data_IF_944174529304
#
_entry.id   IF_944174529304
#
_cell.length_a   1.000
_cell.length_b   1.000
_cell.length_c   1.000
_cell.angle_alpha   90.00
_cell.angle_beta   90.00
_cell.angle_gamma   90.00
#
_symmetry.space_group_name_H-M   'P 1'
#
loop_
_entity.id
_entity.type
_entity.pdbx_description
1 polymer ?
#
# COMPACT_ATOMS: atom_id res chain seq x y z
N UNK A 1 -18.21 -22.13 9.88
CA UNK A 1 -19.04 -20.76 9.84
C UNK A 1 -19.31 -20.34 11.29
N UNK A 2 -19.18 -19.28 11.35
CA UNK A 2 -19.75 -18.53 12.26
C UNK A 2 -20.82 -18.03 12.38
N UNK A 3 -21.84 -18.54 12.69
CA UNK A 3 -23.38 -18.50 12.89
C UNK A 3 -23.55 -17.96 14.27
N UNK A 4 -22.87 -16.56 14.20
CA UNK A 4 -23.26 -15.36 15.39
C UNK A 4 -24.09 -14.64 14.87
N UNK A 5 -25.32 -14.42 15.20
CA UNK A 5 -26.21 -13.04 14.23
C UNK A 5 -25.92 -11.93 14.65
N UNK A 6 -25.79 -10.96 14.06
CA UNK A 6 -25.49 -9.73 14.10
C UNK A 6 -26.23 -8.80 15.14
N UNK A 7 -25.86 -7.86 15.84
CA UNK A 7 -26.63 -6.93 16.50
C UNK A 7 -27.63 -6.35 15.55
N UNK A 8 -28.91 -5.90 16.42
CA UNK A 8 -30.11 -5.57 15.90
C UNK A 8 -30.58 -3.77 15.38
N UNK A 9 -28.96 -3.30 15.24
CA UNK A 9 -28.83 -2.16 14.31
C UNK A 9 -29.03 -2.43 13.06
N UNK A 10 -29.88 -1.75 12.61
CA UNK A 10 -29.92 -1.76 10.78
C UNK A 10 -29.68 -0.33 10.33
N UNK A 11 -28.61 -0.29 9.22
CA UNK A 11 -28.45 0.74 8.65
C UNK A 11 -29.13 1.78 7.77
N UNK A 12 -29.69 2.83 7.37
CA UNK A 12 -29.79 3.76 6.15
C UNK A 12 -29.68 3.51 5.33
N UNK A 13 -29.59 2.81 3.91
CA UNK A 13 -29.14 2.64 2.90
C UNK A 13 -29.52 3.20 1.65
N UNK A 14 -28.84 3.96 1.05
CA UNK A 14 -29.45 4.96 -0.27
C UNK A 14 -29.06 4.09 -1.73
N UNK A 15 -30.06 3.69 -2.74
CA UNK A 15 -29.97 2.52 -3.52
C UNK A 15 -28.65 2.89 -4.14
N UNK A 16 -28.20 3.76 -4.16
CA UNK A 16 -26.39 3.90 -4.66
C UNK A 16 -25.28 3.40 -4.04
N UNK A 17 -25.46 2.81 -2.69
CA UNK A 17 -24.73 2.59 -1.46
C UNK A 17 -25.21 1.05 -1.51
N UNK A 18 -26.33 0.67 -2.07
CA UNK A 18 -26.86 -0.78 -2.14
C UNK A 18 -26.36 -1.40 -3.29
N UNK A 19 -26.61 -0.50 -4.25
CA UNK A 19 -26.11 -1.25 -5.79
C UNK A 19 -24.27 -1.14 -5.76
N UNK A 20 -23.50 -0.24 -4.79
CA UNK A 20 -22.24 -0.31 -4.78
C UNK A 20 -21.56 -1.43 -3.74
N UNK A 21 -22.49 -1.80 -2.79
CA UNK A 21 -22.37 -2.82 -1.95
C UNK A 21 -22.93 -4.71 -2.51
N UNK A 22 -23.78 -4.49 -3.47
CA UNK A 22 -24.23 -5.66 -3.87
C UNK A 22 -22.84 -6.08 -5.25
N UNK A 23 -22.82 -5.00 -5.98
CA UNK A 23 -21.86 -5.20 -6.93
C UNK A 23 -20.29 -5.50 -6.36
N UNK A 24 -19.65 -5.03 -5.40
CA UNK A 24 -18.55 -4.85 -4.80
C UNK A 24 -17.83 -5.44 -3.83
N UNK A 25 -18.94 -5.08 -2.73
CA UNK A 25 -18.85 -5.83 -1.04
C UNK A 25 -19.15 -7.05 -0.89
N UNK A 26 -20.45 -7.13 -0.90
CA UNK A 26 -21.43 -8.24 -0.41
C UNK A 26 -20.58 -9.63 -0.83
N UNK A 27 -20.73 -10.82 -0.11
CA UNK A 27 -20.17 -12.00 -0.50
C UNK A 27 -21.54 -12.35 -1.73
N UNK A 28 -20.71 -13.63 -2.12
CA UNK A 28 -21.67 -14.26 -3.23
C UNK A 28 -21.43 -15.48 -3.61
N UNK A 29 -22.38 -16.63 -3.80
CA UNK A 29 -22.56 -17.70 -3.98
C UNK A 29 -22.87 -18.19 -5.29
N UNK A 30 -23.40 -19.26 -6.36
CA UNK A 30 -23.46 -19.92 -7.42
C UNK A 30 -24.90 -18.97 -7.62
N UNK A 31 -25.86 -18.17 -6.80
CA UNK A 31 -27.28 -17.43 -7.51
C UNK A 31 -27.29 -16.30 -6.95
N UNK A 32 -26.14 -15.95 -6.64
CA UNK A 32 -25.21 -14.20 -6.73
C UNK A 32 -25.42 -13.95 -5.52
N UNK A 33 -26.10 -12.73 -5.00
CA UNK A 33 -25.35 -12.00 -3.76
C UNK A 33 -26.21 -12.61 -2.43
N UNK A 34 -25.43 -13.13 -1.61
CA UNK A 34 -25.45 -14.58 -0.61
C UNK A 34 -25.28 -13.22 0.58
N UNK A 35 -25.38 -12.18 0.81
CA UNK A 35 -24.81 -11.52 2.29
C UNK A 35 -25.50 -10.03 2.39
N UNK A 36 -26.10 -9.59 3.18
CA UNK A 36 -27.02 -8.32 3.72
C UNK A 36 -25.90 -7.38 3.74
N UNK A 37 -25.84 -6.15 3.76
CA UNK A 37 -25.17 -4.86 4.41
C UNK A 37 -25.30 -5.36 5.50
N UNK A 38 -25.72 -5.60 6.72
CA UNK A 38 -25.99 -5.79 8.81
C UNK A 38 -25.15 -6.85 8.66
N UNK A 39 -24.86 -8.02 7.76
CA UNK A 39 -23.96 -9.57 7.54
C UNK A 39 -22.45 -9.46 6.86
N UNK A 40 -22.36 -7.94 5.95
CA UNK A 40 -20.83 -7.93 5.38
C UNK A 40 -20.50 -7.02 6.56
N UNK A 41 -20.87 -5.92 7.34
CA UNK A 41 -20.56 -4.98 8.50
C UNK A 41 -19.96 -5.72 9.45
N UNK A 42 -21.38 -6.79 9.76
CA UNK A 42 -20.54 -7.61 11.31
C UNK A 42 -19.63 -8.71 10.73
N UNK A 43 -19.33 -9.17 9.73
CA UNK A 43 -18.15 -10.07 9.13
C UNK A 43 -17.33 -9.48 9.17
N UNK A 44 -17.38 -8.58 9.11
CA UNK A 44 -16.14 -7.32 9.09
C UNK A 44 -15.43 -7.11 10.33
N UNK A 45 -16.48 -6.16 10.93
CA UNK A 45 -16.65 -5.94 12.69
C UNK A 45 -15.48 -7.51 13.46
N UNK A 46 -16.48 -8.36 13.42
CA UNK A 46 -15.72 -9.96 13.84
C UNK A 46 -14.72 -10.12 13.11
N UNK A 47 -13.90 -9.98 12.16
CA UNK A 47 -12.82 -10.48 11.86
C UNK A 47 -11.66 -9.26 12.08
N UNK A 48 -12.05 -8.22 12.43
CA UNK A 48 -11.12 -6.99 12.77
C UNK A 48 -11.11 -7.32 14.76
N UNK A 49 -12.09 -7.79 15.00
CA UNK A 49 -12.25 -7.70 16.41
C UNK A 49 -11.32 -9.28 17.10
N UNK A 50 -11.09 -10.37 16.35
CA UNK A 50 -10.06 -11.09 16.39
C UNK A 50 -8.54 -11.11 16.79
N UNK A 51 -8.62 -9.53 16.04
CA UNK A 51 -6.64 -9.30 16.52
C UNK A 51 -7.06 -9.42 17.84
N UNK A 52 -7.56 -8.87 18.89
CA UNK A 52 -7.82 -8.81 20.02
C UNK A 52 -7.10 -10.22 21.17
N UNK A 53 -7.68 -11.28 20.38
CA UNK A 53 -7.07 -12.65 20.63
C UNK A 53 -5.65 -12.67 21.07
N UNK A 54 -4.88 -11.88 20.20
CA UNK A 54 -3.43 -12.23 20.09
C UNK A 54 -2.48 -10.71 21.36
N UNK A 55 -3.85 -10.42 22.00
CA UNK A 55 -3.33 -9.45 23.37
C UNK A 55 -4.14 -10.40 24.41
N UNK A 56 -4.55 -11.06 24.10
CA UNK A 56 -4.84 -12.14 25.27
C UNK A 56 -6.42 -11.88 25.85
N UNK A 57 -7.23 -10.95 25.23
CA UNK A 57 -8.49 -10.22 25.30
C UNK A 57 -9.47 -11.35 25.55
N UNK A 58 -10.77 -11.75 26.16
CA UNK A 58 -11.49 -12.87 26.65
C UNK A 58 -12.78 -12.31 25.00
N UNK A 59 -12.94 -13.96 25.35
CA UNK A 59 -14.21 -13.66 24.02
C UNK A 59 -15.33 -12.76 24.62
N UNK A 60 -15.86 -12.26 25.21
CA UNK A 60 -17.03 -11.19 25.77
C UNK A 60 -16.33 -9.38 25.35
N UNK A 61 -14.94 -9.87 25.63
CA UNK A 61 -14.13 -8.24 25.12
C UNK A 61 -13.98 -8.33 23.66
N UNK A 62 -14.00 -9.09 23.23
CA UNK A 62 -14.14 -9.43 21.31
C UNK A 62 -15.20 -9.00 21.11
N UNK A 63 -16.00 -9.98 20.97
CA UNK A 63 -17.96 -9.45 21.37
C UNK A 63 -18.22 -8.13 21.11
N UNK A 64 -17.72 -7.44 22.24
CA UNK A 64 -17.65 -5.99 22.82
C UNK A 64 -17.39 -5.09 21.95
N UNK A 65 -15.83 -5.03 21.46
CA UNK A 65 -14.85 -4.59 20.14
C UNK A 65 -15.94 -4.71 19.48
N UNK A 66 -16.32 -5.34 18.79
CA UNK A 66 -16.97 -6.48 17.58
C UNK A 66 -18.81 -5.51 17.28
N UNK A 67 -19.21 -5.10 18.72
CA UNK A 67 -20.60 -4.51 18.49
C UNK A 67 -19.74 -3.47 18.03
N UNK A 68 -19.17 -2.45 19.18
CA UNK A 68 -18.53 -1.60 19.00
C UNK A 68 -18.21 -0.93 17.56
N UNK A 69 -17.05 -1.82 17.02
CA UNK A 69 -16.86 -1.69 15.20
C UNK A 69 -18.16 -1.37 14.23
N UNK A 70 -19.08 -2.10 14.67
CA UNK A 70 -20.35 -2.62 13.95
C UNK A 70 -20.94 -1.14 13.81
N UNK A 71 -21.36 -1.06 15.11
CA UNK A 71 -22.34 0.54 15.72
C UNK A 71 -21.80 1.44 14.58
N UNK A 72 -20.47 2.16 14.83
CA UNK A 72 -19.53 2.52 14.07
C UNK A 72 -19.79 2.49 12.66
N UNK A 73 -20.00 1.29 12.11
CA UNK A 73 -19.73 1.40 10.54
C UNK A 73 -21.32 1.42 10.29
N UNK A 74 -21.87 0.81 10.80
CA UNK A 74 -23.84 1.03 10.78
C UNK A 74 -24.46 2.66 10.57
N UNK A 75 -23.62 3.42 11.46
CA UNK A 75 -23.92 4.50 11.49
C UNK A 75 -22.84 5.84 10.88
N UNK A 76 -22.26 4.76 9.85
CA UNK A 76 -21.09 5.84 9.32
C UNK A 76 -19.96 6.25 9.45
N UNK A 77 -19.68 6.89 11.27
CA UNK A 77 -18.94 7.30 11.75
C UNK A 77 -17.39 6.61 11.55
N UNK A 78 -17.66 5.31 10.97
CA UNK A 78 -16.09 4.36 10.65
C UNK A 78 -16.69 3.76 9.60
N UNK A 79 -15.33 3.71 8.63
CA UNK A 79 -15.27 3.06 7.37
C UNK A 79 -14.12 2.29 7.18
N UNK A 80 -13.62 0.92 6.96
CA UNK A 80 -12.36 0.49 6.86
C UNK A 80 -12.53 0.73 5.19
N UNK A 81 -10.66 0.25 4.50
CA UNK A 81 -10.66 0.35 3.48
C UNK A 81 -11.48 -0.55 2.67
N UNK A 82 -11.50 -0.38 0.99
CA UNK A 82 -12.19 -1.29 0.34
C UNK A 82 -11.71 -2.76 0.41
N UNK A 83 -10.09 -3.15 0.53
CA UNK A 83 -9.86 -4.57 0.55
C UNK A 83 -9.89 -5.10 2.12
N UNK A 84 -10.28 -4.18 3.25
CA UNK A 84 -11.04 -4.99 4.34
C UNK A 84 -12.59 -5.16 4.27
N UNK A 85 -13.85 -4.43 4.03
CA UNK A 85 -14.84 -4.65 3.76
C UNK A 85 -14.61 -5.84 2.50
N UNK A 86 -13.93 -6.08 1.33
CA UNK A 86 -14.24 -7.34 0.36
C UNK A 86 -13.72 -8.21 0.75
N UNK A 87 -12.74 -8.52 1.63
CA UNK A 87 -11.98 -9.93 1.95
C UNK A 87 -11.72 -10.00 3.36
N UNK A 88 -12.59 -9.48 4.16
CA UNK A 88 -12.20 -9.86 5.94
C UNK A 88 -13.29 -10.91 6.74
N UNK A 89 -13.04 -11.89 7.12
CA UNK A 89 -13.74 -13.35 7.36
C UNK A 89 -14.32 -13.80 6.10
N UNK A 90 -13.90 -14.11 5.01
CA UNK A 90 -14.35 -14.56 3.99
C UNK A 90 -13.34 -16.06 3.91
N UNK A 91 -12.17 -15.88 4.63
CA UNK A 91 -11.49 -17.11 4.44
C UNK A 91 -10.85 -17.44 3.44
N UNK A 92 -10.62 -16.32 2.33
CA UNK A 92 -9.88 -16.25 0.65
C UNK A 92 -8.28 -16.04 0.81
N UNK A 93 -7.92 -16.14 1.75
CA UNK A 93 -5.90 -15.81 2.14
C UNK A 93 -5.98 -14.26 1.59
N UNK A 94 -6.78 -13.64 1.61
CA UNK A 94 -6.66 -12.29 0.82
C UNK A 94 -6.41 -11.10 1.97
N UNK A 95 -5.62 -10.29 1.83
CA UNK A 95 -5.14 -9.28 2.68
C UNK A 95 -6.23 -8.31 3.04
N UNK A 96 -6.28 -7.17 3.91
CA UNK A 96 -6.98 -6.18 4.24
C UNK A 96 -6.76 -4.71 3.94
N UNK A 97 -5.17 -4.61 3.69
CA UNK A 97 -4.78 -3.42 3.27
C UNK A 97 -4.79 -2.99 1.69
N UNK A 98 -5.02 -1.52 1.59
CA UNK A 98 -5.51 -0.92 0.26
C UNK A 98 -3.76 -0.75 -0.70
N UNK A 99 -2.57 0.17 0.60
CA UNK A 99 -1.95 0.69 0.19
C UNK A 99 -0.64 -0.13 0.32
N UNK A 100 0.32 -0.02 -0.64
CA UNK A 100 1.80 -0.91 -0.65
C UNK A 100 3.17 0.16 -1.22
N UNK A 101 4.09 0.13 -0.56
CA UNK A 101 5.10 0.57 -1.46
C UNK A 101 6.27 -0.79 -1.69
N UNK A 102 6.63 -1.07 -2.86
CA UNK A 102 7.58 -2.17 -3.31
C UNK A 102 8.59 -1.35 -3.52
N UNK A 103 9.86 -1.94 -3.06
CA UNK A 103 11.11 -1.68 -4.07
C UNK A 103 11.34 -2.46 -5.36
N UNK A 104 12.09 -1.33 -6.11
CA UNK A 104 12.03 -2.33 -7.41
C UNK A 104 13.74 -2.32 -7.08
N UNK A 105 14.78 -3.10 -6.40
CA UNK A 105 15.74 -3.27 -6.86
C UNK A 105 16.60 -3.14 -8.16
N UNK A 106 17.96 -2.76 -8.23
CA UNK A 106 18.74 -2.31 -8.96
C UNK A 106 18.91 -4.02 -10.31
N UNK A 107 18.12 -4.85 -10.00
CA UNK A 107 18.21 -6.17 -10.08
C UNK A 107 17.17 -6.91 -10.93
N UNK A 108 17.52 -8.08 -11.66
CA UNK A 108 16.46 -8.08 -12.70
C UNK A 108 15.42 -9.26 -11.61
N UNK A 109 16.10 -10.16 -10.60
CA UNK A 109 15.16 -11.19 -9.55
C UNK A 109 14.00 -9.98 -9.16
N UNK A 110 14.51 -8.93 -9.02
CA UNK A 110 14.13 -7.91 -7.72
C UNK A 110 13.12 -7.55 -8.74
N UNK A 111 13.28 -6.62 -9.96
CA UNK A 111 12.60 -6.01 -11.01
C UNK A 111 11.12 -6.76 -11.20
N UNK A 112 11.45 -8.14 -11.14
CA UNK A 112 10.42 -9.45 -11.56
C UNK A 112 9.45 -9.86 -10.59
N UNK A 113 10.03 -9.67 -9.25
CA UNK A 113 9.76 -10.20 -8.00
C UNK A 113 8.73 -8.94 -7.54
N UNK A 114 9.40 -7.67 -7.98
CA UNK A 114 8.35 -6.54 -7.75
C UNK A 114 7.15 -6.66 -8.28
N UNK A 115 7.13 -6.73 -9.72
CA UNK A 115 6.07 -7.13 -10.85
C UNK A 115 4.77 -7.95 -10.18
N UNK A 116 5.57 -9.47 -9.44
CA UNK A 116 4.95 -10.39 -9.94
C UNK A 116 4.40 -9.49 -7.72
N UNK A 117 4.87 -9.11 -6.89
CA UNK A 117 4.45 -9.01 -5.98
C UNK A 117 3.05 -7.55 -5.73
N UNK A 118 3.70 -6.92 -6.99
CA UNK A 118 2.18 -6.30 -7.38
C UNK A 118 1.40 -6.90 -8.50
N UNK A 119 1.47 -7.73 -9.23
CA UNK A 119 0.05 -8.35 -9.09
C UNK A 119 -0.27 -9.57 -8.25
N UNK A 120 0.20 -9.59 -6.77
CA UNK A 120 -0.19 -10.62 -5.86
C UNK A 120 -1.53 -9.62 -4.92
N UNK A 121 -0.16 -7.97 -5.17
CA UNK A 121 -1.30 -7.00 -4.05
C UNK A 121 -2.54 -6.28 -5.16
N UNK A 122 -2.54 -6.43 -6.06
CA UNK A 122 -3.60 -5.89 -7.22
C UNK A 122 -4.85 -7.19 -7.16
N UNK A 123 -4.28 -8.41 -6.79
CA UNK A 123 -4.95 -9.35 -7.10
C UNK A 123 -5.88 -9.44 -6.23
N UNK A 124 -5.23 -9.02 -4.38
CA UNK A 124 -6.09 -8.89 -3.51
C UNK A 124 -6.75 -7.36 -3.27
N UNK A 125 -6.84 -6.64 -4.52
CA UNK A 125 -7.22 -5.35 -4.25
C UNK A 125 -6.68 -4.11 -3.54
N UNK A 126 -5.35 -4.57 -3.06
CA UNK A 126 -4.67 -3.46 -3.43
C UNK A 126 -3.41 -2.64 -4.35
N UNK A 127 -3.35 -1.47 -4.10
CA UNK A 127 -2.38 -1.02 -5.54
C UNK A 127 -0.69 -0.75 -4.48
N UNK A 128 0.23 -0.57 -5.33
CA UNK A 128 1.43 -0.18 -5.21
C UNK A 128 2.78 0.82 -5.74
N UNK A 129 3.33 1.32 -5.11
CA UNK A 129 4.31 2.30 -6.28
C UNK A 129 5.36 1.59 -5.74
N UNK A 130 6.55 2.50 -6.43
CA UNK A 130 8.23 1.69 -5.77
C UNK A 130 8.59 2.92 -5.09
N UNK A 131 9.83 2.57 -4.72
CA UNK A 131 10.59 2.89 -3.72
C UNK A 131 11.67 4.57 -3.74
N UNK A 132 11.96 4.25 -5.11
CA UNK A 132 12.87 5.30 -5.94
C UNK A 132 12.13 5.88 -6.80
N UNK A 133 10.71 6.29 -6.62
CA UNK A 133 10.10 6.91 -7.50
C UNK A 133 10.59 7.55 -8.61
N UNK A 134 11.04 6.97 -9.88
CA UNK A 134 11.40 7.92 -10.72
C UNK A 134 10.09 8.66 -11.64
N UNK A 135 10.18 10.23 -11.85
CA UNK A 135 9.43 10.99 -12.50
C UNK A 135 10.46 11.36 -13.99
N UNK A 136 9.43 10.93 -14.47
CA UNK A 136 9.77 12.01 -16.50
C UNK A 136 9.03 13.37 -15.93
N UNK A 137 9.79 13.99 -16.33
CA UNK A 137 9.50 15.48 -16.27
C UNK A 137 10.14 16.16 -17.55
N UNK A 138 9.89 17.36 -18.05
CA UNK A 138 10.26 18.58 -18.56
C UNK A 138 11.19 18.86 -18.17
N UNK A 139 11.41 19.37 -16.69
CA UNK A 139 12.12 20.38 -16.39
C UNK A 139 13.58 19.18 -15.79
N UNK A 140 14.08 17.65 -16.05
CA UNK A 140 14.67 17.12 -15.03
C UNK A 140 15.11 15.80 -16.03
N UNK A 141 14.20 15.28 -17.19
CA UNK A 141 14.27 14.22 -17.58
C UNK A 141 13.77 13.00 -16.94
N UNK A 142 13.84 11.71 -17.04
CA UNK A 142 14.00 10.46 -16.12
C UNK A 142 15.00 10.80 -14.93
N UNK A 143 14.53 11.28 -13.59
CA UNK A 143 15.00 11.45 -12.30
C UNK A 143 14.73 10.70 -11.00
N UNK A 144 15.26 10.36 -10.41
CA UNK A 144 14.63 10.21 -8.92
C UNK A 144 13.64 11.59 -8.52
N UNK A 145 12.25 11.49 -7.57
CA UNK A 145 11.57 12.18 -7.56
C UNK A 145 12.09 13.65 -6.54
N UNK A 146 13.18 12.74 -5.14
CA UNK A 146 14.01 13.94 -5.08
C UNK A 146 14.57 15.05 -5.87
N UNK A 147 14.75 14.55 -6.89
CA UNK A 147 15.72 15.53 -7.56
C UNK A 147 14.90 17.03 -8.07
N UNK A 148 13.66 16.22 -8.55
CA UNK A 148 12.59 17.30 -8.98
C UNK A 148 11.99 18.46 -7.75
N UNK A 149 12.37 17.64 -6.63
CA UNK A 149 11.60 18.54 -5.36
C UNK A 149 13.09 19.76 -4.84
N UNK A 150 14.26 18.83 -5.19
CA UNK A 150 15.64 20.06 -4.52
C UNK A 150 15.67 20.90 -5.99
N UNK A 151 15.64 20.90 -7.37
CA UNK A 151 15.82 21.87 -8.54
C UNK A 151 14.34 22.58 -8.28
N UNK A 152 13.04 22.03 -7.90
CA UNK A 152 12.01 23.20 -8.19
C UNK A 152 12.09 24.23 -6.64
N UNK A 153 12.71 23.96 -5.67
CA UNK A 153 12.98 25.09 -4.46
C UNK A 153 14.33 25.62 -4.87
N UNK A 154 15.38 25.46 -5.90
CA UNK A 154 16.69 26.03 -5.78
C UNK A 154 16.50 27.40 -5.86
N UNK A 155 15.27 27.90 -5.98
CA UNK A 155 15.25 29.72 -5.99
C UNK A 155 14.95 30.29 -5.02
N UNK A 156 14.82 29.22 -3.61
CA UNK A 156 14.68 29.38 -1.77
C UNK A 156 12.78 29.77 -2.07
N UNK A 157 12.14 29.28 -2.98
CA UNK A 157 10.92 30.05 -2.74
C UNK A 157 9.90 29.15 -1.21
N UNK A 158 9.34 29.69 -0.62
CA UNK A 158 8.72 29.30 0.22
C UNK A 158 7.57 28.82 0.27
N UNK A 159 7.60 27.20 0.61
CA UNK A 159 6.73 26.49 0.57
C UNK A 159 6.22 26.47 2.10
N UNK A 160 4.34 25.79 1.69
CA UNK A 160 2.72 25.92 2.65
C UNK A 160 3.12 24.40 3.99
N UNK A 161 3.42 24.24 5.15
CA UNK A 161 3.21 23.32 5.42
C UNK A 161 2.10 22.85 5.74
N UNK A 162 2.08 21.12 5.71
CA UNK A 162 0.73 20.90 5.80
C UNK A 162 1.21 19.28 6.53
N UNK A 163 0.98 19.32 7.98
CA UNK A 163 1.46 18.16 8.75
C UNK A 163 3.06 17.91 8.59
N UNK A 164 3.39 16.58 8.41
CA UNK A 164 5.19 16.54 8.49
C UNK A 164 5.33 17.28 6.55
N UNK A 165 4.26 17.48 5.74
CA UNK A 165 4.61 17.51 4.41
C UNK A 165 5.02 19.08 4.72
N UNK A 166 5.73 19.57 3.12
CA UNK A 166 5.67 21.21 3.04
C UNK A 166 5.21 20.72 1.47
N UNK A 167 4.59 21.65 0.99
CA UNK A 167 4.31 21.65 -0.47
C UNK A 167 4.33 23.34 -0.82
N UNK A 168 5.11 23.39 -2.08
CA UNK A 168 5.96 24.25 -2.97
C UNK A 168 5.18 24.69 -4.53
N UNK A 169 4.60 25.67 -4.79
CA UNK A 169 3.82 25.92 -6.13
C UNK A 169 5.12 26.01 -7.14
N UNK A 170 4.45 25.44 -7.96
CA UNK A 170 6.17 25.27 -8.98
C UNK A 170 5.20 25.76 -10.86
N UNK A 171 3.92 26.40 -10.43
CA UNK A 171 3.12 26.94 -11.90
C UNK A 171 4.49 27.63 -12.61
N UNK A 172 4.94 27.95 -12.03
CA UNK A 172 6.00 29.21 -12.95
C UNK A 172 7.12 28.72 -13.35
N UNK A 173 7.55 27.35 -12.66
CA UNK A 173 8.67 26.94 -13.52
C UNK A 173 8.38 26.28 -14.80
N UNK A 174 6.83 26.23 -14.89
CA UNK A 174 5.91 25.53 -16.33
C UNK A 174 6.40 23.88 -16.50
N UNK A 175 7.05 23.33 -15.11
CA UNK A 175 7.02 22.04 -15.41
C UNK A 175 5.84 21.00 -15.73
N UNK A 176 6.24 20.50 -16.77
CA UNK A 176 5.53 18.93 -17.13
C UNK A 176 5.41 17.97 -16.81
N UNK A 177 4.70 16.79 -16.75
CA UNK A 177 4.85 15.15 -16.68
C UNK A 177 3.97 14.88 -17.49
N UNK A 178 3.75 13.28 -17.91
CA UNK A 178 3.46 12.32 -18.09
C UNK A 178 2.32 11.99 -17.33
N UNK A 179 0.75 12.74 -17.66
CA UNK A 179 -0.25 12.28 -16.69
C UNK A 179 -1.61 11.94 -17.51
N UNK A 180 -2.26 11.41 -16.99
CA UNK A 180 -3.31 11.04 -17.38
C UNK A 180 -4.75 11.52 -17.12
N UNK A 181 -5.71 11.58 -17.89
CA UNK A 181 -7.35 12.12 -17.70
C UNK A 181 -7.86 10.71 -16.61
N UNK A 182 -8.15 10.98 -15.34
CA UNK A 182 -9.18 9.75 -15.24
C UNK A 182 -10.15 9.69 -15.68
N UNK A 183 -10.65 10.74 -15.51
CA UNK A 183 -12.52 10.60 -16.74
C UNK A 183 -12.51 10.13 -18.11
N UNK A 184 -11.25 10.85 -19.10
CA UNK A 184 -11.78 10.70 -20.25
C UNK A 184 -10.47 9.73 -20.78
N UNK A 185 -9.69 8.48 -19.78
CA UNK A 185 -8.27 8.73 -20.39
C UNK A 185 -7.44 8.91 -21.16
N UNK A 186 -7.72 10.25 -21.24
CA UNK A 186 -6.57 11.36 -22.27
C UNK A 186 -5.36 11.08 -21.52
N UNK A 187 -4.16 9.88 -22.35
CA UNK A 187 -2.80 10.95 -21.68
C UNK A 187 -2.14 11.80 -22.09
N UNK A 188 -1.42 12.53 -21.63
CA UNK A 188 -0.87 13.95 -22.16
C UNK A 188 -0.02 14.53 -21.36
N UNK A 189 1.34 15.78 -21.70
CA UNK A 189 1.81 16.46 -20.73
C UNK A 189 0.75 17.29 -20.34
N UNK A 190 0.77 17.21 -18.76
CA UNK A 190 0.25 18.29 -18.20
C UNK A 190 0.98 18.73 -17.14
N UNK A 191 0.71 20.07 -16.45
CA UNK A 191 1.78 20.87 -15.99
C UNK A 191 1.90 20.54 -14.48
N UNK A 192 2.65 20.28 -14.15
CA UNK A 192 3.06 20.32 -12.28
C UNK A 192 2.71 21.55 -11.79
N UNK A 193 1.80 21.38 -10.90
CA UNK A 193 1.47 22.71 -9.91
C UNK A 193 2.34 23.15 -8.56
N UNK A 194 2.08 21.86 -7.80
CA UNK A 194 2.93 21.54 -6.67
C UNK A 194 4.08 20.50 -6.83
N UNK A 195 4.94 20.45 -6.07
CA UNK A 195 6.20 19.65 -5.37
C UNK A 195 6.06 19.80 -4.08
N UNK A 196 6.30 18.33 -3.37
CA UNK A 196 5.84 18.54 -1.95
C UNK A 196 7.24 17.47 -1.42
N UNK A 197 7.54 18.42 -0.50
CA UNK A 197 8.88 17.51 0.24
C UNK A 197 7.96 17.02 1.97
N UNK A 198 8.99 15.85 2.09
CA UNK A 198 8.40 15.06 3.45
C UNK A 198 9.69 14.92 4.40
N UNK A 199 10.04 16.11 5.41
CA UNK A 199 11.64 16.16 6.06
C UNK A 199 11.13 15.06 7.54
N UNK A 200 11.77 14.10 7.62
CA UNK A 200 12.01 12.94 8.96
C UNK A 200 12.92 13.66 9.81
N UNK A 201 12.78 14.10 10.93
CA UNK A 201 13.86 14.63 11.86
C UNK A 201 14.88 13.47 12.46
N UNK A 202 16.06 13.96 12.34
CA UNK A 202 17.30 12.52 12.37
C UNK A 202 16.92 11.98 13.80
N UNK A 203 16.54 12.73 14.54
CA UNK A 203 16.03 11.81 15.93
C UNK A 203 14.92 10.69 15.97
N UNK A 204 14.27 10.75 14.75
CA UNK A 204 13.52 10.00 14.51
C UNK A 204 13.59 9.32 13.48
N UNK A 205 14.98 9.27 13.16
CA UNK A 205 15.75 8.15 12.37
C UNK A 205 16.50 7.13 13.26
N UNK A 206 16.55 5.43 12.68
CA UNK A 206 17.44 4.97 12.94
C UNK A 206 18.41 3.93 11.91
N UNK A 207 19.32 3.54 12.09
CA UNK A 207 20.22 2.67 11.27
C UNK A 207 20.57 1.36 11.66
N UNK A 208 19.78 0.28 10.92
CA UNK A 208 19.92 -1.25 11.08
C UNK A 208 20.88 -1.41 10.25
N UNK A 209 21.86 -2.55 11.31
CA UNK A 209 23.30 -2.94 10.56
C UNK A 209 22.53 -4.30 10.55
N UNK A 210 23.07 -5.61 9.31
CA UNK A 210 22.97 -6.74 9.52
C UNK A 210 23.79 -7.57 9.34
N UNK A 211 23.87 -8.70 9.59
CA UNK A 211 25.36 -9.28 10.18
C UNK A 211 26.03 -9.44 8.74
N UNK A 212 25.81 -9.36 7.49
CA UNK A 212 26.83 -9.69 6.35
C UNK A 212 27.56 -8.18 6.05
N UNK A 213 27.14 -7.48 6.77
CA UNK A 213 27.44 -5.47 6.50
C UNK A 213 26.44 -4.63 5.55
N UNK A 214 25.17 -5.53 5.40
CA UNK A 214 24.05 -4.42 5.12
C UNK A 214 23.49 -3.37 6.18
N UNK A 215 23.64 -1.95 5.59
CA UNK A 215 22.75 -1.11 6.54
C UNK A 215 21.77 -0.50 5.94
N UNK A 216 20.26 -0.14 6.57
CA UNK A 216 19.47 0.76 6.12
C UNK A 216 19.43 1.64 7.30
N UNK A 217 19.48 2.49 6.73
CA UNK A 217 19.16 4.16 7.57
C UNK A 217 17.81 4.19 6.80
N UNK A 218 16.64 4.44 8.32
CA UNK A 218 14.81 5.02 7.88
C UNK A 218 14.47 5.57 8.77
N UNK A 219 13.38 5.66 9.00
CA UNK A 219 12.75 6.21 10.32
C UNK A 219 12.23 5.02 11.50
N UNK A 220 12.31 5.76 12.33
CA UNK A 220 12.13 4.78 13.51
C UNK A 220 11.05 3.99 13.36
N UNK A 221 10.00 4.30 13.23
CA UNK A 221 8.57 3.58 12.45
C UNK A 221 8.36 3.13 11.67
N UNK A 222 9.80 2.98 10.81
CA UNK A 222 9.46 1.96 9.54
C UNK A 222 9.64 0.61 9.48
N UNK A 223 8.57 -0.54 9.14
CA UNK A 223 8.19 -1.57 9.66
C UNK A 223 9.54 -2.53 9.08
N UNK A 224 10.06 -3.18 9.47
CA UNK A 224 10.93 -4.52 9.11
C UNK A 224 10.34 -5.88 9.07
N UNK A 225 10.68 -6.86 8.17
CA UNK A 225 10.05 -7.88 8.43
C UNK A 225 11.02 -9.37 9.00
N UNK A 226 10.72 -9.32 10.49
CA UNK A 226 11.95 -10.05 11.32
C UNK A 226 11.28 -11.69 11.54
N UNK A 227 11.52 -12.51 10.79
CA UNK A 227 11.65 -13.96 11.16
C UNK A 227 12.39 -14.24 12.99
N UNK A 228 11.04 -14.06 13.87
CA UNK A 228 11.36 -14.93 14.98
C UNK A 228 10.73 -16.30 15.42
N UNK A 229 11.46 -17.40 15.65
CA UNK A 229 11.22 -18.38 15.41
C UNK A 229 10.69 -19.01 13.98
N UNK A 230 9.43 -19.40 13.79
CA UNK A 230 8.74 -20.11 13.10
C UNK A 230 7.70 -18.47 12.39
N UNK A 231 7.73 -17.15 12.51
CA UNK A 231 6.70 -16.54 12.30
C UNK A 231 8.07 -15.29 11.43
N UNK A 232 7.27 -14.77 10.49
CA UNK A 232 7.62 -13.80 9.74
C UNK A 232 6.43 -12.79 10.74
N UNK A 233 7.35 -11.31 11.38
CA UNK A 233 6.74 -10.48 12.69
C UNK A 233 7.05 -8.81 11.99
N UNK A 234 5.84 -8.21 11.33
CA UNK A 234 6.56 -6.87 11.66
C UNK A 234 6.99 -6.29 12.74
N UNK A 235 7.98 -6.03 12.50
CA UNK A 235 8.51 -4.80 13.68
C UNK A 235 9.56 -3.60 12.92
N UNK A 236 9.30 -2.46 13.85
CA UNK A 236 9.22 -1.67 13.73
C UNK A 236 11.08 -1.08 14.14
N UNK A 237 11.48 -0.45 13.12
CA UNK A 237 12.90 -0.61 12.87
C UNK A 237 13.56 0.06 14.58
N UNK A 238 12.90 0.71 15.28
CA UNK A 238 13.43 1.47 16.33
C UNK A 238 13.04 -0.25 17.56
N UNK A 239 12.18 -1.20 16.84
CA UNK A 239 11.94 -2.10 18.20
C UNK A 239 12.52 -3.38 17.43
N UNK A 240 13.81 -3.36 16.93
CA UNK A 240 14.69 -4.45 16.08
C UNK A 240 15.49 -4.56 17.71
N UNK A 241 15.72 -6.13 17.67
CA UNK A 241 16.75 -6.76 19.07
C UNK A 241 17.84 -7.29 18.26
N UNK A 242 18.58 -7.40 18.70
CA UNK A 242 20.41 -7.84 18.05
C UNK A 242 19.99 -9.56 17.85
N UNK A 243 19.80 -10.02 17.04
CA UNK A 243 19.69 -11.59 16.75
C UNK A 243 18.36 -11.93 15.90
N UNK A 244 17.44 -10.75 15.81
CA UNK A 244 16.60 -10.98 14.51
C UNK A 244 17.20 -10.97 13.35
N UNK A 245 16.43 -11.62 12.29
CA UNK A 245 16.82 -12.69 11.31
C UNK A 245 15.66 -11.69 10.42
N UNK A 246 16.25 -10.46 9.84
CA UNK A 246 15.77 -10.09 8.47
C UNK A 246 16.27 -10.57 7.70
N UNK A 247 15.37 -10.04 6.06
CA UNK A 247 15.47 -10.73 5.11
C UNK A 247 16.07 -9.72 3.61
N UNK A 248 17.12 -10.22 3.02
CA UNK A 248 17.98 -9.61 2.52
C UNK A 248 18.09 -9.91 1.04
N UNK A 249 18.84 -9.63 0.05
CA UNK A 249 18.89 -9.43 -1.42
C UNK A 249 20.51 -9.18 -1.99
N UNK A 250 20.71 -10.32 -2.73
CA UNK A 250 22.11 -10.19 -4.03
C UNK A 250 21.99 -11.94 -4.59
N UNK A 251 22.04 -11.75 -5.85
CA UNK A 251 22.59 -11.17 -7.09
C UNK A 251 22.11 -11.66 -8.55
N UNK A 252 22.04 -10.89 -9.45
CA UNK A 252 21.40 -11.15 -11.00
C UNK A 252 23.16 -11.58 -11.74
N UNK A 253 24.48 -10.98 -11.53
CA UNK A 253 25.37 -10.69 -12.45
C UNK A 253 25.98 -12.11 -12.93
N UNK A 254 25.77 -13.42 -12.93
CA UNK A 254 25.77 -14.14 -13.72
C UNK A 254 25.54 -14.79 -15.15
N UNK A 255 24.25 -14.52 -15.49
CA UNK A 255 23.17 -15.04 -16.16
C UNK A 255 23.13 -14.33 -17.90
N UNK A 256 23.22 -13.26 -17.31
CA UNK A 256 22.55 -12.00 -19.12
C UNK A 256 22.93 -10.56 -19.45
N UNK A 257 24.01 -10.71 -20.96
CA UNK A 257 23.55 -9.79 -21.62
C UNK A 257 23.20 -10.55 -22.92
N UNK A 258 22.01 -9.61 -23.62
CA UNK A 258 21.93 -9.43 -24.87
C UNK A 258 22.94 -9.29 -25.93
N UNK A 259 23.38 -9.88 -26.36
CA UNK A 259 24.83 -9.58 -27.68
C UNK A 259 24.60 -9.36 -28.61
N UNK A 260 23.71 -9.88 -29.35
CA UNK A 260 23.41 -9.87 -31.08
C UNK A 260 22.23 -10.15 -31.03
N UNK A 261 21.95 -9.50 -32.44
CA UNK A 261 20.20 -9.82 -33.10
C UNK A 261 21.06 -9.60 -34.75
N UNK A 262 19.97 -10.55 -35.31
CA UNK A 262 20.52 -10.71 -37.15
C UNK A 262 19.27 -10.85 -37.34
N UNK A 263 18.86 -10.59 -38.75
CA UNK A 263 18.03 -10.89 -39.58
C UNK A 263 18.34 -11.81 -40.49
N UNK A 264 17.59 -12.71 -40.67
CA UNK A 264 17.90 -13.59 -41.61
C UNK A 264 16.17 -13.55 -42.20
N UNK A 265 17.28 -12.81 -43.89
CA UNK A 265 16.33 -11.90 -45.13
C UNK A 265 17.14 -12.05 -46.64
N UNK A 266 18.05 -12.13 -46.30
CA UNK A 266 18.31 -12.97 -48.12
C UNK A 266 19.08 -14.03 -48.31
N UNK A 267 18.02 -14.75 -48.81
CA UNK A 267 18.46 -16.60 -49.09
C UNK A 267 17.97 -16.46 -50.52
N UNK A 268 18.81 -16.27 -51.57
CA UNK A 268 18.54 -16.45 -52.75
C UNK A 268 18.34 -17.80 -53.23
#
# INVERSE_FOLDING_TARGET
MLQVSHPRKTGEWSESTLTVLRERYLAKDENGVSEAPEEMFWRVAMAIARAEEKWGKSEDDIQAFAETAYDLMIEGYFQPNSPTLMNAGKNNGLQYSACYVLPVGDSLEEIFEAVKRSALIHKSGGGCIAGDSRVWTTFCGIEPIEVLVNRATSDGRSGLRHGSGTAYDVQDLNIQTVAMNPVTGETGLRRVTHVWRFDVPAENQVTVRMREGTVVQTSDWHPFMVLRGDRLVETKAGDLASGDVVLGLDRPDGYWPHVETRSVGDLT
#
